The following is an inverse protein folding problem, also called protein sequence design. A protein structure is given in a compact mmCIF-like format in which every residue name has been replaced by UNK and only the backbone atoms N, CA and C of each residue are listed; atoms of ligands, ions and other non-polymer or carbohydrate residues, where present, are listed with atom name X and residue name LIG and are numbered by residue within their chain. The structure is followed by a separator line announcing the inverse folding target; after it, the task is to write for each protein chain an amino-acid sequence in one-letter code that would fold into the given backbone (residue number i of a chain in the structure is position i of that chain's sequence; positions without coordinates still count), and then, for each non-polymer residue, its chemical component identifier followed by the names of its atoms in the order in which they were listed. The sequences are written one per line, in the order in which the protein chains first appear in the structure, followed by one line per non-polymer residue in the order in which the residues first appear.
data_IF_638506142924
#
_entry.id   IF_638506142924
#
_cell.length_a   1.000
_cell.length_b   1.000
_cell.length_c   1.000
_cell.angle_alpha   90.00
_cell.angle_beta   90.00
_cell.angle_gamma   90.00
#
_symmetry.space_group_name_H-M   'P 1'
#
loop_
_entity.id
_entity.type
_entity.pdbx_description
1 polymer ?
#
# COMPACT_ATOMS: atom_id res chain seq x y z
N UNK A 1 -4.92 -13.01 3.10
CA UNK A 1 -5.08 -12.79 4.92
C UNK A 1 -3.82 -12.72 5.08
N UNK A 2 -3.03 -11.61 5.95
CA UNK A 2 -1.59 -11.39 6.18
C UNK A 2 -0.58 -12.31 6.72
N UNK A 3 0.51 -12.75 6.42
CA UNK A 3 1.16 -13.71 7.23
C UNK A 3 2.32 -13.00 7.80
N UNK A 4 1.61 -12.00 9.07
CA UNK A 4 2.75 -11.30 9.75
C UNK A 4 2.15 -11.75 11.16
N UNK A 5 3.26 -11.74 12.08
CA UNK A 5 2.88 -11.96 13.18
C UNK A 5 1.57 -10.86 14.27
N UNK A 6 0.89 -11.42 14.34
CA UNK A 6 -0.05 -10.25 15.45
C UNK A 6 0.57 -9.18 16.39
N UNK A 7 1.51 -9.38 16.67
CA UNK A 7 2.17 -8.93 18.20
C UNK A 7 2.98 -7.63 16.95
N UNK A 8 2.96 -7.66 15.16
CA UNK A 8 3.53 -6.76 14.33
C UNK A 8 2.69 -6.04 14.05
N UNK A 9 1.14 -6.36 14.07
CA UNK A 9 -0.22 -5.76 13.74
C UNK A 9 -0.45 -4.71 14.06
N UNK A 10 -0.75 -3.63 14.27
CA UNK A 10 -1.69 -1.83 15.11
C UNK A 10 -2.43 -2.90 15.60
N UNK A 11 -3.05 -2.45 16.62
CA UNK A 11 -3.98 -2.84 17.27
C UNK A 11 -5.31 -1.87 16.77
N UNK A 12 -5.36 -1.09 16.12
CA UNK A 12 -5.74 -0.15 15.36
C UNK A 12 -6.37 -1.14 14.13
N UNK A 13 -5.81 -1.90 13.75
CA UNK A 13 -6.25 -3.03 12.55
C UNK A 13 -7.68 -2.90 12.68
N UNK A 14 -8.35 -3.09 13.52
CA UNK A 14 -9.81 -3.35 13.48
C UNK A 14 -10.95 -2.39 12.37
N UNK A 15 -10.26 -3.07 11.50
CA UNK A 15 -11.19 -3.68 10.44
C UNK A 15 -12.44 -2.49 9.75
N UNK A 16 -12.55 -1.25 9.84
CA UNK A 16 -13.59 -0.50 9.49
C UNK A 16 -13.48 0.11 7.02
N UNK A 17 -12.21 0.56 7.28
CA UNK A 17 -11.36 1.15 5.96
C UNK A 17 -11.27 -0.15 4.89
N UNK A 18 -11.10 -1.12 5.34
CA UNK A 18 -10.45 -2.42 4.51
C UNK A 18 -12.32 -2.70 4.12
N UNK A 19 -13.08 -3.01 4.46
CA UNK A 19 -14.55 -3.40 4.02
C UNK A 19 -14.92 -2.45 2.97
N UNK A 20 -14.28 -1.81 2.78
CA UNK A 20 -15.08 -0.49 1.84
C UNK A 20 -13.69 -0.83 0.53
N UNK A 21 -12.78 -1.40 0.77
CA UNK A 21 -11.65 -1.77 -0.33
C UNK A 21 -11.83 -1.69 -1.89
N UNK A 22 -11.84 -1.88 -2.80
CA UNK A 22 -12.53 -2.07 -4.14
C UNK A 22 -11.52 -3.81 -4.26
N UNK A 23 -10.57 -3.56 -3.81
CA UNK A 23 -9.77 -5.25 -3.95
C UNK A 23 -10.66 -6.38 -3.53
N UNK A 24 -11.41 -6.32 -2.71
CA UNK A 24 -12.34 -7.08 -2.40
C UNK A 24 -12.93 -7.44 -3.74
N UNK A 25 -13.60 -7.02 -4.46
CA UNK A 25 -14.22 -7.79 -5.82
C UNK A 25 -12.98 -8.19 -6.96
N UNK A 26 -11.57 -8.13 -6.43
CA UNK A 26 -10.39 -8.80 -7.46
C UNK A 26 -10.31 -9.46 -7.17
N UNK A 27 -9.51 -10.46 -7.93
CA UNK A 27 -8.46 -11.58 -7.12
C UNK A 27 -7.51 -10.95 -6.35
N UNK A 28 -7.18 -11.94 -5.15
CA UNK A 28 -6.19 -11.65 -4.35
C UNK A 28 -5.08 -11.57 -4.95
N UNK A 29 -4.68 -12.83 -5.59
CA UNK A 29 -3.22 -12.64 -6.24
C UNK A 29 -3.03 -11.80 -7.43
N UNK A 30 -3.79 -10.55 -7.59
CA UNK A 30 -3.83 -9.66 -8.49
C UNK A 30 -2.60 -8.42 -7.37
N UNK A 31 -2.99 -8.44 -5.99
CA UNK A 31 -2.18 -7.67 -5.11
C UNK A 31 -1.14 -8.13 -4.89
N UNK A 32 -1.29 -10.01 -4.34
CA UNK A 32 0.12 -10.67 -4.04
C UNK A 32 0.25 -11.57 -4.75
N UNK A 33 1.31 -11.49 -4.92
CA UNK A 33 2.17 -12.71 -5.89
C UNK A 33 3.15 -13.77 -5.04
N UNK A 34 3.52 -14.88 -5.59
CA UNK A 34 3.67 -15.88 -4.87
C UNK A 34 5.54 -15.14 -5.15
N UNK A 35 6.31 -15.49 -4.20
CA UNK A 35 7.89 -14.87 -4.10
C UNK A 35 8.64 -15.28 -5.61
N UNK A 36 8.41 -16.30 -6.36
CA UNK A 36 9.34 -16.37 -7.80
C UNK A 36 8.55 -15.23 -8.87
N UNK A 37 8.02 -14.83 -8.72
CA UNK A 37 7.37 -13.75 -10.16
C UNK A 37 8.09 -12.56 -10.16
N UNK A 38 8.71 -12.65 -11.37
CA UNK A 38 9.51 -11.37 -11.94
C UNK A 38 9.28 -10.93 -13.21
N UNK A 39 9.96 -9.71 -13.20
CA UNK A 39 10.13 -9.30 -14.98
C UNK A 39 8.79 -8.57 -15.85
N UNK A 40 8.56 -8.85 -16.71
CA UNK A 40 7.09 -8.31 -17.38
C UNK A 40 6.50 -9.10 -16.54
N UNK A 41 5.87 -9.76 -16.03
CA UNK A 41 4.87 -10.16 -15.20
C UNK A 41 4.22 -9.72 -13.88
N UNK A 42 5.37 -9.67 -13.31
CA UNK A 42 5.56 -8.52 -12.40
C UNK A 42 5.02 -7.59 -12.48
N UNK A 43 5.14 -6.48 -13.33
CA UNK A 43 4.92 -5.16 -13.63
C UNK A 43 3.74 -5.16 -14.53
N UNK A 44 3.22 -6.01 -15.30
CA UNK A 44 1.73 -6.12 -15.72
C UNK A 44 0.72 -6.19 -14.91
N UNK A 45 1.03 -6.93 -13.92
CA UNK A 45 0.50 -7.37 -12.49
C UNK A 45 0.64 -6.32 -11.33
N UNK A 46 0.77 -5.37 -11.86
CA UNK A 46 1.27 -4.22 -10.45
C UNK A 46 0.59 -3.08 -10.91
N UNK A 47 0.40 -3.29 -12.76
CA UNK A 47 0.26 -1.92 -12.71
C UNK A 47 -1.44 -1.84 -13.05
N UNK A 48 -1.84 -3.33 -12.89
CA UNK A 48 -3.34 -3.99 -13.20
C UNK A 48 -3.80 -4.05 -11.92
N UNK A 49 -2.95 -4.23 -10.46
CA UNK A 49 -3.63 -3.85 -9.24
C UNK A 49 -3.65 -2.24 -9.09
N UNK A 50 -2.48 -1.67 -9.27
CA UNK A 50 -2.19 0.12 -9.12
C UNK A 50 -3.95 0.60 -9.71
N UNK A 51 -4.28 0.13 -11.08
CA UNK A 51 -5.61 0.65 -11.92
C UNK A 51 -7.19 0.03 -10.78
N UNK A 52 -7.17 -0.80 -9.89
CA UNK A 52 -8.26 -1.29 -9.19
C UNK A 52 -7.80 -0.11 -7.76
N UNK A 53 -6.35 0.01 -7.52
CA UNK A 53 -6.70 0.88 -6.42
C UNK A 53 -7.10 2.52 -7.14
N UNK A 54 -6.76 2.72 -8.74
CA UNK A 54 -6.73 4.19 -8.55
C UNK A 54 -8.04 4.99 -8.26
N UNK A 55 -9.63 3.91 -7.92
CA UNK A 55 -10.90 4.49 -8.03
C UNK A 55 -11.14 4.14 -6.35
N UNK A 56 -10.12 3.23 -5.63
CA UNK A 56 -10.48 3.17 -4.47
C UNK A 56 -10.85 4.06 -3.31
N UNK A 57 -11.92 3.86 -2.36
CA UNK A 57 -11.93 5.23 -1.46
C UNK A 57 -11.58 4.99 -0.77
N UNK A 58 -10.90 4.34 -0.48
CA UNK A 58 -9.75 3.69 1.32
C UNK A 58 -8.54 3.78 1.03
N UNK A 59 -8.00 4.71 -0.28
CA UNK A 59 -6.95 4.34 -1.03
C UNK A 59 -5.56 4.73 -0.02
N UNK A 60 -6.04 5.92 0.37
CA UNK A 60 -4.89 6.86 1.24
C UNK A 60 -4.86 6.21 2.81
N UNK A 61 -5.85 5.21 3.46
CA UNK A 61 -5.59 4.64 4.24
C UNK A 61 -5.37 3.24 4.70
N UNK A 62 -5.34 2.85 2.96
CA UNK A 62 -4.51 1.59 2.35
C UNK A 62 -3.17 1.88 2.24
N UNK A 63 -2.63 2.81 1.80
CA UNK A 63 -1.22 3.28 1.53
C UNK A 63 -0.69 3.87 3.17
N UNK A 64 -1.16 4.50 3.96
CA UNK A 64 -1.33 5.07 4.77
C UNK A 64 -0.57 3.91 6.12
N UNK A 65 -1.24 2.64 6.25
CA UNK A 65 -1.55 1.65 6.94
C UNK A 65 -0.19 0.94 6.28
N UNK A 66 0.09 0.85 4.77
CA UNK A 66 0.99 -0.78 4.25
C UNK A 66 2.38 0.21 4.41
N UNK A 67 2.62 1.97 4.45
CA UNK A 67 4.09 2.45 4.97
C UNK A 67 3.99 1.85 6.40
N UNK A 68 3.12 2.37 7.68
CA UNK A 68 3.27 2.38 8.76
C UNK A 68 3.90 0.83 9.24
N UNK A 69 3.40 0.14 8.86
CA UNK A 69 2.89 -1.32 9.21
C UNK A 69 4.35 -1.93 8.24
N UNK A 70 5.19 -1.55 7.33
CA UNK A 70 6.12 -1.80 6.73
C UNK A 70 5.76 -3.16 5.97
N UNK A 71 4.92 -2.89 5.12
CA UNK A 71 3.85 -4.21 4.59
C UNK A 71 5.18 -4.77 3.65
N UNK A 72 5.30 -6.34 3.86
CA UNK A 72 6.48 -6.57 3.13
C UNK A 72 6.55 -6.96 1.40
N UNK A 73 5.07 -7.38 1.52
CA UNK A 73 4.34 -7.69 -0.18
C UNK A 73 3.31 -7.53 -0.74
N UNK A 74 3.27 -7.09 -2.15
CA UNK A 74 2.31 -6.54 -2.86
C UNK A 74 1.96 -5.35 -2.88
N UNK A 75 0.61 -4.96 -3.37
CA UNK A 75 0.56 -3.43 -3.78
C UNK A 75 -0.90 -3.16 -2.99
N UNK A 76 -0.63 -2.37 -2.25
CA UNK A 76 -1.49 -1.12 -1.09
C UNK A 76 -1.50 -0.04 -1.10
N UNK A 77 -2.95 0.28 -1.60
CA UNK A 77 -3.30 1.75 -1.86
C UNK A 77 -2.13 2.33 -3.43
N UNK A 78 -2.29 1.32 -4.25
CA UNK A 78 -1.54 2.07 -5.74
C UNK A 78 -0.11 1.23 -5.17
N UNK A 79 0.76 1.44 -3.73
CA UNK A 79 1.80 0.80 -3.79
C UNK A 79 2.39 -0.34 -4.16
N UNK A 80 2.99 -0.56 -4.93
CA UNK A 80 4.00 -1.68 -4.66
C UNK A 80 5.21 -1.61 -3.91
N UNK A 81 5.50 -2.61 -3.77
CA UNK A 81 7.06 -2.81 -2.61
C UNK A 81 8.32 -2.30 -3.09
N UNK A 82 8.30 -1.86 -4.73
CA UNK A 82 9.79 -1.00 -4.95
C UNK A 82 8.82 0.55 -4.70
N UNK A 83 7.62 0.70 -4.70
CA UNK A 83 6.96 2.56 -4.17
C UNK A 83 7.02 2.48 -2.57
N UNK A 84 6.95 1.57 -1.96
CA UNK A 84 7.46 2.00 -0.68
C UNK A 84 8.63 2.03 -0.21
N UNK A 85 9.51 1.35 -1.08
CA UNK A 85 11.18 1.46 -0.73
C UNK A 85 12.00 2.68 -1.40
N UNK A 86 10.99 3.21 -2.18
CA UNK A 86 11.43 4.66 -2.56
C UNK A 86 10.88 5.74 -1.76
N UNK A 87 9.96 5.38 -0.71
CA UNK A 87 9.46 6.71 0.71
C UNK A 87 10.20 6.10 1.45
N UNK A 88 10.72 4.93 2.15
CA UNK A 88 11.18 4.61 3.14
C UNK A 88 12.63 5.10 3.15
N UNK A 89 13.30 5.65 1.84
CA UNK A 89 14.79 5.88 1.27
C UNK A 89 14.20 7.27 1.37
N UNK A 90 13.23 8.24 1.46
CA UNK A 90 13.14 9.77 1.22
C UNK A 90 12.50 9.83 2.94
N UNK A 91 11.39 9.26 3.15
CA UNK A 91 11.59 9.58 4.90
C UNK A 91 11.97 9.09 5.62
N UNK A 92 12.85 9.59 6.23
CA UNK A 92 14.35 9.24 7.17
C UNK A 92 13.24 8.33 8.64
N UNK A 93 12.92 6.94 8.04
CA UNK A 93 11.87 6.15 9.22
C UNK A 93 12.16 6.05 10.34
N UNK A 94 13.31 6.67 10.73
CA UNK A 94 13.28 6.85 12.61
C UNK A 94 11.88 7.98 12.82
N UNK A 95 11.26 8.74 11.33
CA UNK A 95 10.78 9.80 12.40
C UNK A 95 9.45 9.83 12.04
N UNK A 96 9.19 8.42 10.81
CA UNK A 96 7.35 7.99 10.69
C UNK A 96 6.40 8.34 12.34
N UNK A 97 5.77 8.96 11.97
CA UNK A 97 4.76 8.32 12.98
C UNK A 97 3.91 6.85 12.72
N UNK A 98 4.02 6.10 13.56
CA UNK A 98 3.35 5.01 13.83
C UNK A 98 1.81 5.26 14.54
N UNK A 99 1.56 5.89 15.09
CA UNK A 99 0.66 6.20 15.58
C UNK A 99 -0.38 6.65 14.27
N UNK A 100 -1.84 6.12 14.33
CA UNK A 100 -2.92 6.10 13.37
C UNK A 100 -2.95 7.46 13.43
N UNK A 101 -3.68 7.73 12.30
CA UNK A 101 -3.19 9.02 11.45
C UNK A 101 -2.43 10.02 11.71
N UNK A 102 -1.12 9.90 12.29
CA UNK A 102 -0.27 10.56 12.60
C UNK A 102 0.52 10.86 11.24
N UNK A 103 0.46 9.56 10.09
CA UNK A 103 1.34 9.44 9.23
C UNK A 103 0.10 10.39 7.89
N UNK A 104 -1.04 10.06 7.78
CA UNK A 104 -1.99 10.95 7.24
C UNK A 104 -1.62 12.49 7.78
N UNK A 105 -1.13 12.87 8.49
CA UNK A 105 -1.13 14.62 9.42
C UNK A 105 -0.19 14.64 8.89
N UNK A 106 1.62 13.78 9.08
CA UNK A 106 2.16 14.56 9.38
C UNK A 106 3.30 14.61 7.50
N UNK A 107 2.67 13.59 6.81
CA UNK A 107 3.05 13.06 5.47
C UNK A 107 1.78 13.12 4.05
N UNK A 108 0.76 13.23 4.43
CA UNK A 108 -0.11 13.17 3.94
C UNK A 108 -0.25 13.57 2.41
N UNK A 109 0.67 14.79 2.06
CA UNK A 109 0.78 15.18 0.79
C UNK A 109 1.66 14.33 0.06
N UNK A 110 3.12 14.16 1.00
CA UNK A 110 3.57 13.70 0.03
C UNK A 110 3.10 12.27 -0.24
N UNK A 111 2.73 11.05 0.91
CA UNK A 111 1.70 10.04 0.27
C UNK A 111 0.66 9.84 -0.90
N UNK A 112 0.18 11.52 -0.41
CA UNK A 112 -0.83 11.57 -1.87
C UNK A 112 -0.18 11.89 -3.37
N UNK A 113 0.73 12.93 -3.12
CA UNK A 113 1.53 12.56 -4.53
C UNK A 113 2.28 11.46 -4.89
N UNK A 114 2.59 10.41 -4.02
CA UNK A 114 3.57 9.13 -4.02
C UNK A 114 1.79 7.85 -4.93
N UNK A 115 0.99 8.70 -4.21
CA UNK A 115 0.02 7.62 -5.16
C UNK A 115 -0.75 8.10 -6.30
N UNK A 116 -0.92 9.19 -6.81
CA UNK A 116 -1.40 9.90 -7.46
C UNK A 116 -1.28 8.78 -8.74
N UNK A 117 -1.82 9.21 -9.91
CA UNK A 117 -2.03 7.75 -11.14
C UNK A 117 -0.64 8.09 -12.08
N UNK A 118 0.07 9.31 -12.20
CA UNK A 118 0.92 9.59 -12.84
C UNK A 118 1.91 9.22 -12.15
N UNK A 119 2.47 9.67 -10.79
CA UNK A 119 3.45 8.75 -10.11
C UNK A 119 3.60 7.33 -9.87
N UNK A 120 2.28 6.73 -10.40
CA UNK A 120 1.73 5.15 -10.34
C UNK A 120 1.90 4.83 -11.81
N UNK A 121 2.11 5.53 -12.62
CA UNK A 121 2.51 5.10 -14.25
C UNK A 121 0.88 4.54 -14.95
N UNK A 122 0.29 5.07 -14.23
CA UNK A 122 -1.55 4.28 -14.62
C UNK A 122 -2.18 5.43 -15.22
N UNK A 123 -0.93 6.46 -15.43
CA UNK A 123 -2.41 8.06 -16.22
C UNK A 123 -2.36 7.60 -17.39
#
# INVERSE_FOLDING_TARGET
MPQQPLAQVPQDAQWFWQEHGACREADPLLFFHPQNERGSSRVRRDRAAKTVCAGCPVRMECADYAVRAREPYGVWGGLSEEDREHIYARLDSRHYPRAKGDGLRAAGADLAKAISPRALGIA
#
